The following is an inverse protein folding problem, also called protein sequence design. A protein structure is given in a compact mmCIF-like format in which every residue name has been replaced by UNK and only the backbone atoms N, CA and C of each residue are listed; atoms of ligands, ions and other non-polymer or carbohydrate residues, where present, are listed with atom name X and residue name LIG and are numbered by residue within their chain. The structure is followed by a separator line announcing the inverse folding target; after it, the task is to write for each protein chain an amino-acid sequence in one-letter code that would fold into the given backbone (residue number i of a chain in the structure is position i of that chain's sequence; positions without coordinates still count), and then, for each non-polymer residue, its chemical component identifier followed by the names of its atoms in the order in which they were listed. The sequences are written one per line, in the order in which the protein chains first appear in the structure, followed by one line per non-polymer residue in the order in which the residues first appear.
data_IF_067717207690
#
_entry.id   IF_067717207690
#
_cell.length_a   1.000
_cell.length_b   1.000
_cell.length_c   1.000
_cell.angle_alpha   90.00
_cell.angle_beta   90.00
_cell.angle_gamma   90.00
#
_symmetry.space_group_name_H-M   'P 1'
#
loop_
_entity.id
_entity.type
_entity.pdbx_description
1 polymer ?
#
# COMPACT_ATOMS: atom_id res chain seq x y z
N UNK A 1 12.08 -1.24 -21.51
CA UNK A 1 11.81 -0.59 -20.16
C UNK A 1 9.92 -0.99 -20.06
N UNK A 2 9.89 -1.91 -19.30
CA UNK A 2 8.32 -2.22 -18.88
C UNK A 2 7.66 -1.21 -18.22
N UNK A 3 7.34 -0.62 -18.35
CA UNK A 3 5.95 0.14 -17.55
C UNK A 3 5.50 -0.12 -16.51
N UNK A 4 5.82 0.14 -15.29
CA UNK A 4 5.46 -0.73 -14.43
C UNK A 4 3.64 -0.32 -14.16
N UNK A 5 2.83 -0.49 -14.96
CA UNK A 5 1.22 -0.45 -14.91
C UNK A 5 0.68 0.11 -14.13
N UNK A 6 0.35 0.82 -13.22
CA UNK A 6 -0.63 0.92 -11.94
C UNK A 6 -2.11 0.12 -12.36
N UNK A 7 -2.81 -0.55 -11.29
CA UNK A 7 -3.86 -1.12 -12.04
C UNK A 7 -4.65 0.14 -11.87
N UNK A 8 -4.54 1.00 -11.01
CA UNK A 8 -5.63 1.96 -10.42
C UNK A 8 -5.45 3.19 -11.37
N UNK A 9 -6.71 4.42 -11.61
CA UNK A 9 -6.85 5.35 -12.43
C UNK A 9 -5.73 6.56 -11.45
N UNK A 10 -5.76 7.59 -11.99
CA UNK A 10 -5.05 9.00 -11.67
C UNK A 10 -5.76 9.70 -12.00
N UNK A 11 -6.23 11.03 -10.99
CA UNK A 11 -6.90 11.82 -10.53
C UNK A 11 -7.58 12.45 -9.46
N UNK A 12 -8.23 13.20 -9.18
CA UNK A 12 -9.09 13.89 -8.57
C UNK A 12 -9.93 13.07 -7.79
N UNK A 13 -10.66 12.01 -8.55
CA UNK A 13 -10.90 10.94 -8.02
C UNK A 13 -9.88 9.81 -6.94
N UNK A 14 -8.95 9.62 -7.32
CA UNK A 14 -7.52 8.55 -7.42
C UNK A 14 -7.23 9.64 -5.43
N UNK A 15 -7.34 10.62 -5.63
CA UNK A 15 -6.45 11.62 -4.26
C UNK A 15 -7.44 11.00 -3.19
N UNK A 16 -9.32 11.62 -3.66
CA UNK A 16 -10.01 11.16 -2.55
C UNK A 16 -10.25 9.62 -1.95
N UNK A 17 -9.94 9.08 -3.01
CA UNK A 17 -9.98 7.68 -3.15
C UNK A 17 -8.33 6.86 -1.78
N UNK A 18 -7.14 7.72 -1.93
CA UNK A 18 -6.20 7.60 -1.13
C UNK A 18 -6.29 8.33 0.29
N UNK A 19 -7.55 9.30 0.00
CA UNK A 19 -7.33 9.40 1.91
C UNK A 19 -8.01 8.81 2.43
N UNK A 20 -8.88 8.26 1.63
CA UNK A 20 -10.09 7.00 2.62
C UNK A 20 -9.64 5.87 2.77
N UNK A 21 -8.24 5.64 1.80
CA UNK A 21 -7.31 4.05 2.04
C UNK A 21 -6.46 4.41 3.39
N UNK A 22 -5.73 5.56 3.24
CA UNK A 22 -5.23 6.19 4.71
C UNK A 22 -6.11 6.18 5.27
N UNK A 23 -7.51 6.56 5.89
CA UNK A 23 -8.23 6.90 7.09
C UNK A 23 -8.07 5.09 7.39
N UNK A 24 -8.41 4.31 6.70
CA UNK A 24 -9.01 2.95 6.76
C UNK A 24 -7.24 2.05 7.60
N UNK A 25 -6.43 2.26 6.84
CA UNK A 25 -5.13 1.85 6.98
C UNK A 25 -3.97 2.28 8.01
N UNK A 26 -3.88 4.13 7.93
CA UNK A 26 -3.31 4.68 8.45
C UNK A 26 -2.95 4.52 10.04
N UNK A 27 -3.99 4.75 10.79
CA UNK A 27 -4.18 3.92 12.32
C UNK A 27 -3.49 2.62 12.13
N UNK A 28 -3.02 1.31 11.79
CA UNK A 28 -2.16 0.24 11.94
C UNK A 28 -1.01 0.82 11.62
N UNK A 29 -0.95 1.15 10.30
CA UNK A 29 0.91 1.69 10.04
C UNK A 29 1.41 2.15 10.86
N UNK A 30 0.30 3.33 11.57
CA UNK A 30 1.58 4.47 12.37
C UNK A 30 1.68 3.43 13.48
N UNK A 31 0.64 2.71 14.68
CA UNK A 31 1.07 1.76 15.33
C UNK A 31 2.06 1.14 14.93
N UNK A 32 1.80 0.10 13.69
CA UNK A 32 2.99 -0.68 13.50
C UNK A 32 4.57 0.28 13.30
N UNK A 33 4.54 1.02 12.42
CA UNK A 33 6.11 1.82 12.95
C UNK A 33 6.28 1.99 13.90
N UNK A 34 5.61 2.33 15.07
CA UNK A 34 6.11 2.54 15.88
C UNK A 34 6.54 1.46 16.90
N UNK A 35 5.80 0.46 16.28
CA UNK A 35 5.90 -0.62 17.08
C UNK A 35 7.53 -1.50 16.56
N UNK A 36 7.76 -1.32 14.95
CA UNK A 36 9.24 -1.53 14.49
C UNK A 36 10.51 -0.73 15.11
N UNK A 37 10.06 -0.25 15.89
CA UNK A 37 10.57 0.97 16.56
C UNK A 37 11.45 3.02 15.45
N UNK A 38 10.54 3.36 14.82
CA UNK A 38 10.31 4.49 14.50
C UNK A 38 10.61 5.71 15.87
N UNK A 39 11.34 6.05 15.23
CA UNK A 39 11.47 7.21 16.71
C UNK A 39 12.19 8.59 15.87
N UNK A 40 12.20 9.70 17.10
CA UNK A 40 12.81 11.29 16.62
C UNK A 40 14.67 10.74 15.56
N UNK A 41 15.15 11.84 15.35
CA UNK A 41 16.28 11.90 14.67
C UNK A 41 16.48 10.71 13.53
N UNK A 42 15.39 9.47 13.44
CA UNK A 42 15.99 8.83 12.25
C UNK A 42 15.83 9.24 10.72
N UNK A 43 16.68 8.52 10.08
CA UNK A 43 16.68 8.71 8.45
C UNK A 43 15.81 7.24 7.53
N UNK A 44 15.05 7.33 7.14
CA UNK A 44 13.53 6.67 6.86
C UNK A 44 13.58 6.93 5.36
N UNK A 45 13.42 5.69 4.94
CA UNK A 45 13.22 5.50 3.01
C UNK A 45 11.53 5.15 2.89
N UNK A 46 10.85 5.50 2.49
CA UNK A 46 9.89 5.21 2.05
C UNK A 46 9.74 4.87 0.58
N UNK A 47 9.07 3.87 -0.15
CA UNK A 47 9.71 3.22 -0.95
C UNK A 47 8.21 2.44 -1.29
N UNK A 48 7.54 3.33 -2.89
CA UNK A 48 6.48 3.14 -3.62
C UNK A 48 5.62 4.44 -2.05
N UNK A 49 5.86 5.57 -2.20
CA UNK A 49 5.48 6.69 -1.48
C UNK A 49 4.19 7.04 -1.95
N UNK A 50 3.76 6.90 -3.37
CA UNK A 50 2.51 7.49 -3.95
C UNK A 50 2.54 8.61 -3.65
N UNK A 51 1.54 9.90 -3.44
CA UNK A 51 1.46 11.37 -3.16
C UNK A 51 1.91 11.05 -1.33
N UNK A 52 2.78 10.73 -0.27
CA UNK A 52 3.25 11.12 0.25
C UNK A 52 3.11 11.00 1.45
N UNK A 53 1.33 10.56 1.91
CA UNK A 53 0.86 10.68 2.68
C UNK A 53 1.14 10.23 4.21
N UNK A 54 1.84 8.81 3.90
CA UNK A 54 2.56 8.14 5.33
C UNK A 54 4.14 9.05 5.24
N UNK A 55 5.06 9.17 4.44
CA UNK A 55 5.73 9.90 3.96
C UNK A 55 5.66 11.18 5.01
N UNK A 56 4.72 11.85 4.79
CA UNK A 56 4.63 13.19 5.85
C UNK A 56 3.99 12.73 7.27
N UNK A 57 3.58 11.81 7.50
CA UNK A 57 3.48 11.67 8.68
C UNK A 57 4.75 10.98 9.13
N UNK A 58 6.03 10.17 8.58
CA UNK A 58 6.96 9.57 9.62
C UNK A 58 7.73 10.76 9.74
N UNK A 59 7.62 11.71 8.78
CA UNK A 59 8.52 13.18 8.79
C UNK A 59 8.18 13.76 9.94
N UNK A 60 7.13 14.00 10.44
CA UNK A 60 6.73 14.36 11.45
C UNK A 60 6.93 13.65 13.31
N UNK A 61 7.17 12.69 12.99
CA UNK A 61 7.51 11.63 13.82
C UNK A 61 8.87 11.56 14.21
N UNK A 62 9.65 11.93 13.03
CA UNK A 62 11.26 11.35 13.15
C UNK A 62 11.75 13.41 13.65
N UNK A 63 11.18 14.54 13.68
CA UNK A 63 11.32 15.45 13.77
C UNK A 63 12.36 16.24 12.80
N UNK A 64 13.00 17.50 13.38
CA UNK A 64 13.62 17.77 12.61
C UNK A 64 15.08 17.66 12.61
N UNK A 65 15.82 17.03 13.50
CA UNK A 65 16.66 15.77 13.57
C UNK A 65 16.73 14.85 13.11
N UNK A 66 15.51 14.82 12.72
CA UNK A 66 15.58 13.07 11.07
C UNK A 66 15.33 13.61 9.54
N UNK A 67 15.24 12.34 8.78
CA UNK A 67 14.74 13.22 7.33
C UNK A 67 14.05 12.21 6.60
N UNK A 68 13.35 11.72 5.77
CA UNK A 68 12.68 11.30 5.19
C UNK A 68 12.87 11.45 4.17
N UNK A 69 12.68 10.74 2.40
CA UNK A 69 12.61 10.07 1.37
C UNK A 69 11.85 9.58 1.00
N UNK A 70 11.41 9.59 0.15
CA UNK A 70 10.05 8.69 -0.56
C UNK A 70 10.32 8.62 -1.98
N UNK A 71 10.08 7.56 -2.32
CA UNK A 71 10.90 7.24 -3.69
C UNK A 71 9.09 6.58 -4.20
N UNK A 72 8.97 6.98 -6.08
CA UNK A 72 8.02 6.34 -6.51
C UNK A 72 8.20 6.44 -7.68
N UNK A 73 7.75 5.38 -8.72
CA UNK A 73 7.81 5.18 -9.96
C UNK A 73 6.97 6.30 -10.94
N UNK A 74 6.16 6.63 -10.23
CA UNK A 74 5.10 7.73 -11.09
C UNK A 74 5.95 9.10 -10.86
N UNK A 75 6.15 9.82 -11.82
CA UNK A 75 6.58 11.55 -11.93
C UNK A 75 5.26 12.26 -11.14
N UNK A 76 4.04 11.70 -11.72
CA UNK A 76 3.15 12.35 -11.15
C UNK A 76 2.66 12.72 -9.68
N UNK A 77 3.00 11.40 -9.11
CA UNK A 77 2.54 10.89 -7.56
C UNK A 77 3.89 11.40 -7.22
N UNK A 78 4.86 11.70 -7.29
CA UNK A 78 6.35 12.15 -6.67
C UNK A 78 5.40 13.87 -6.93
N UNK A 79 5.42 14.50 -8.15
CA UNK A 79 4.96 15.90 -8.43
C UNK A 79 4.23 16.70 -7.51
N UNK A 80 2.98 15.08 -7.05
CA UNK A 80 1.62 16.08 -6.13
C UNK A 80 2.41 15.87 -4.29
N UNK A 81 2.94 14.60 -4.47
CA UNK A 81 3.89 14.73 -3.03
C UNK A 81 4.62 15.51 -2.45
N UNK A 82 5.30 16.17 -3.28
CA UNK A 82 6.69 17.33 -3.59
C UNK A 82 5.64 18.26 -3.13
N UNK A 83 4.30 18.71 -3.54
CA UNK A 83 3.58 19.54 -3.35
C UNK A 83 3.13 19.84 -2.34
N UNK A 84 2.09 18.80 -1.95
CA UNK A 84 1.44 18.75 -0.41
C UNK A 84 2.09 18.62 0.98
N UNK A 85 3.94 18.08 0.67
CA UNK A 85 4.69 18.82 1.83
C UNK A 85 5.04 19.91 2.15
N UNK A 86 5.40 20.33 0.75
CA UNK A 86 6.10 22.02 0.87
C UNK A 86 4.53 22.62 0.95
N UNK A 87 3.63 22.31 1.17
CA UNK A 87 2.43 23.38 1.65
C UNK A 87 2.06 22.79 2.94
N UNK A 88 2.44 21.96 3.61
CA UNK A 88 2.69 21.40 4.68
C UNK A 88 3.64 22.11 5.55
N UNK A 89 4.83 22.46 4.94
CA UNK A 89 6.13 23.16 5.71
C UNK A 89 6.79 22.06 6.06
N UNK A 90 6.96 21.39 4.85
CA UNK A 90 7.31 20.00 5.74
C UNK A 90 9.35 20.37 5.04
N UNK A 91 9.91 20.72 5.83
CA UNK A 91 11.51 20.76 5.78
C UNK A 91 12.25 19.40 5.79
N UNK A 92 12.60 18.40 6.00
CA UNK A 92 12.79 17.28 6.72
C UNK A 92 12.25 16.31 5.55
N UNK A 93 11.32 16.48 4.95
CA UNK A 93 10.97 15.37 3.61
C UNK A 93 11.51 16.31 1.90
N UNK A 94 11.54 14.70 1.27
CA UNK A 94 12.13 14.70 -0.17
C UNK A 94 11.68 13.40 -1.01
N UNK A 95 11.09 13.83 -2.27
CA UNK A 95 11.00 12.85 -2.71
C UNK A 95 11.75 12.93 -4.06
N UNK A 96 11.70 11.27 -4.96
CA UNK A 96 12.45 11.05 -6.21
C UNK A 96 11.63 10.25 -6.66
N UNK A 97 11.81 10.70 -8.08
CA UNK A 97 11.05 9.62 -9.00
C UNK A 97 11.93 8.34 -9.39
N UNK A 98 11.67 7.10 -8.77
CA UNK A 98 12.95 6.47 -9.02
C UNK A 98 12.28 4.37 -9.05
N UNK A 99 12.44 3.79 -9.60
CA UNK A 99 12.08 2.26 -9.32
C UNK A 99 12.08 1.51 -8.08
N UNK A 100 11.62 0.95 -7.74
CA UNK A 100 11.85 -0.07 -6.26
C UNK A 100 13.08 -0.62 -6.16
N UNK A 101 13.04 -1.21 -7.62
CA UNK A 101 14.16 -2.24 -8.03
C UNK A 101 15.98 -1.59 -7.63
N UNK A 102 15.68 -0.29 -8.45
CA UNK A 102 16.59 0.72 -8.34
C UNK A 102 16.88 2.00 -8.08
N UNK A 103 16.54 2.10 -6.40
CA UNK A 103 16.07 3.54 -5.95
C UNK A 103 16.98 4.71 -6.18
N UNK A 104 18.66 4.32 -6.22
CA UNK A 104 19.24 5.80 -6.62
C UNK A 104 19.56 6.38 -5.60
N UNK A 105 19.34 5.32 -4.17
CA UNK A 105 19.21 6.24 -3.00
C UNK A 105 20.55 5.66 -2.73
N UNK A 106 21.16 6.16 -1.54
CA UNK A 106 22.81 5.59 -1.07
C UNK A 106 22.56 5.05 -0.18
N UNK A 107 23.35 3.56 -0.13
CA UNK A 107 23.20 2.58 0.35
C UNK A 107 24.03 2.54 1.89
N UNK A 108 23.45 1.54 2.86
CA UNK A 108 23.98 1.96 4.36
C UNK A 108 23.61 3.09 5.17
N UNK A 109 22.77 3.59 4.33
CA UNK A 109 22.16 5.16 5.20
C UNK A 109 21.18 4.96 5.98
N UNK A 110 20.03 4.53 5.67
CA UNK A 110 18.90 4.23 6.11
C UNK A 110 18.61 3.98 7.78
N UNK A 111 18.33 4.52 8.88
CA UNK A 111 17.81 3.47 10.09
C UNK A 111 16.53 2.48 9.94
N UNK A 112 15.72 3.21 9.21
CA UNK A 112 14.64 2.56 8.63
C UNK A 112 14.19 2.88 7.07
N UNK A 113 13.78 1.46 6.78
CA UNK A 113 13.03 1.39 5.29
C UNK A 113 11.94 0.70 5.32
N UNK A 114 10.69 1.47 4.53
CA UNK A 114 9.33 0.89 4.70
C UNK A 114 8.44 1.23 3.57
N UNK A 115 7.77 -0.03 3.20
CA UNK A 115 6.47 0.31 2.22
C UNK A 115 5.53 -0.60 2.50
N UNK A 116 4.22 -0.16 2.04
CA UNK A 116 3.05 -0.36 2.08
C UNK A 116 2.38 -0.18 0.30
N UNK A 117 1.58 -1.19 0.85
CA UNK A 117 0.82 -1.38 -0.74
C UNK A 117 1.62 -1.51 -2.09
N UNK A 118 2.91 -1.67 -2.04
CA UNK A 118 3.83 -1.68 -3.26
C UNK A 118 3.96 -3.37 -3.46
N UNK A 119 4.65 -4.47 -2.54
CA UNK A 119 5.16 -5.84 -3.12
C UNK A 119 4.05 -6.14 -3.81
N UNK A 120 2.89 -6.24 -3.86
CA UNK A 120 1.67 -7.16 -4.44
C UNK A 120 1.70 -6.40 -5.74
N UNK A 121 2.50 -5.34 -6.17
CA UNK A 121 2.37 -4.92 -7.52
C UNK A 121 3.43 -5.26 -7.80
N UNK A 122 4.54 -5.99 -7.54
CA UNK A 122 5.94 -6.05 -8.49
C UNK A 122 5.87 -7.45 -8.92
N UNK A 123 6.44 -7.47 -10.06
CA UNK A 123 7.14 -8.49 -10.61
C UNK A 123 7.92 -9.31 -9.99
N UNK A 124 8.68 -8.82 -9.43
CA UNK A 124 9.55 -9.38 -8.87
C UNK A 124 10.50 -8.76 -7.03
N UNK A 125 9.36 -9.20 -6.36
CA UNK A 125 9.30 -8.07 -4.95
C UNK A 125 10.34 -8.88 -3.92
N UNK A 126 10.76 -10.03 -4.11
CA UNK A 126 12.18 -10.54 -3.43
C UNK A 126 13.52 -9.10 -4.23
N UNK A 127 13.43 -8.87 -5.40
CA UNK A 127 14.37 -8.13 -5.80
C UNK A 127 14.29 -6.22 -5.09
N UNK A 128 13.08 -6.15 -5.12
CA UNK A 128 13.25 -4.65 -4.29
C UNK A 128 13.28 -4.83 -2.54
N UNK A 129 12.91 -5.88 -2.13
CA UNK A 129 13.13 -6.05 -0.47
C UNK A 129 14.70 -6.39 -0.51
N UNK A 130 15.25 -7.12 -1.47
CA UNK A 130 17.17 -6.53 -1.25
C UNK A 130 17.61 -5.46 -1.75
N UNK A 131 17.27 -4.71 -2.72
CA UNK A 131 17.36 -2.87 -2.89
C UNK A 131 17.38 -2.10 -1.37
N UNK A 132 15.81 -2.68 -0.80
CA UNK A 132 15.45 -2.53 0.56
C UNK A 132 16.67 -2.22 1.71
N UNK A 133 16.79 -3.56 1.40
CA UNK A 133 17.77 -4.19 2.97
C UNK A 133 18.96 -3.43 2.40
N UNK A 134 19.11 -3.18 1.32
CA UNK A 134 20.84 -2.46 0.82
C UNK A 134 20.77 -1.00 1.28
N UNK A 135 19.55 -0.51 1.52
CA UNK A 135 19.66 1.28 1.85
C UNK A 135 19.95 1.47 3.58
N UNK A 136 19.75 -0.18 4.53
CA UNK A 136 19.71 -0.13 5.38
C UNK A 136 20.74 0.02 6.08
N UNK A 137 21.00 0.88 7.11
CA UNK A 137 22.51 0.57 7.96
C UNK A 137 23.08 -0.55 8.56
N UNK A 138 23.85 -0.96 9.32
CA UNK A 138 23.88 -2.12 10.45
C UNK A 138 22.53 -1.69 11.32
N UNK A 139 22.18 -2.48 11.54
CA UNK A 139 21.00 -2.58 12.77
C UNK A 139 19.95 -1.47 12.07
N UNK A 140 19.61 -1.38 11.23
CA UNK A 140 18.75 -0.62 10.36
C UNK A 140 17.49 -1.87 10.22
N UNK A 141 16.24 -0.86 10.41
CA UNK A 141 15.03 -1.62 10.61
C UNK A 141 14.53 -1.69 8.71
N UNK A 142 13.85 -3.05 8.46
CA UNK A 142 13.18 -3.12 7.04
C UNK A 142 12.02 -3.52 7.75
N UNK A 143 10.91 -2.63 7.66
CA UNK A 143 9.55 -2.40 7.58
C UNK A 143 8.37 -2.66 6.89
N UNK A 144 8.00 -3.61 6.67
CA UNK A 144 7.10 -3.81 5.03
C UNK A 144 5.51 -4.43 5.56
N UNK A 145 4.47 -3.76 4.87
CA UNK A 145 3.09 -4.36 5.43
C UNK A 145 2.11 -4.33 3.88
N UNK A 146 1.54 -5.50 3.65
CA UNK A 146 1.01 -5.86 2.78
C UNK A 146 -0.03 -6.71 2.30
N UNK A 147 -1.54 -6.22 1.61
CA UNK A 147 -2.50 -6.82 1.53
C UNK A 147 -2.28 -8.50 1.62
N UNK A 148 -3.47 -9.28 2.09
CA UNK A 148 -3.95 -10.54 1.38
C UNK A 148 -5.23 -10.51 1.35
N UNK A 149 -5.76 -9.88 0.24
CA UNK A 149 -6.98 -10.08 -0.17
C UNK A 149 -8.12 -11.21 -0.27
N UNK A 150 -7.50 -12.16 -0.35
CA UNK A 150 -8.25 -13.60 -0.14
C UNK A 150 -8.88 -13.70 1.48
N UNK A 151 -8.28 -12.55 2.39
CA UNK A 151 -9.23 -12.55 3.73
C UNK A 151 -10.29 -11.52 3.66
N UNK A 152 -10.00 -10.43 3.01
CA UNK A 152 -11.61 -9.72 2.93
C UNK A 152 -12.84 -10.54 2.64
N UNK A 153 -13.69 -10.16 3.68
CA UNK A 153 -15.21 -10.52 3.93
C UNK A 153 -16.31 -9.79 4.01
N UNK A 154 -17.57 -9.85 3.45
CA UNK A 154 -19.01 -9.15 4.07
C UNK A 154 -19.75 -10.46 5.66
N UNK A 155 -20.60 -9.47 6.21
CA UNK A 155 -21.41 -10.21 6.94
C UNK A 155 -22.69 -9.19 6.75
N UNK A 156 -24.24 -9.91 6.72
CA UNK A 156 -23.81 -11.16 5.87
C UNK A 156 -23.19 -11.27 4.48
N UNK A 157 -23.30 -12.40 4.71
CA UNK A 157 -22.24 -12.98 3.35
C UNK A 157 -22.82 -12.83 2.36
N UNK A 158 -22.10 -11.95 0.99
CA UNK A 158 -22.69 -11.05 -0.56
C UNK A 158 -22.21 -12.07 -1.62
N UNK A 159 -22.62 -12.44 -2.29
CA UNK A 159 -21.39 -12.87 -3.52
C UNK A 159 -21.16 -11.53 -4.23
N UNK A 160 -21.74 -10.14 -4.06
CA UNK A 160 -21.30 -9.36 -4.57
C UNK A 160 -19.84 -8.80 -4.26
N UNK A 161 -19.74 -9.07 -2.92
CA UNK A 161 -18.48 -8.58 -2.16
C UNK A 161 -17.60 -9.63 -3.06
N UNK A 162 -18.20 -11.19 -2.72
CA UNK A 162 -16.96 -11.84 -3.10
C UNK A 162 -16.15 -11.83 -4.52
N UNK A 163 -17.33 -11.77 -5.29
CA UNK A 163 -16.75 -11.48 -6.26
C UNK A 163 -15.85 -10.48 -6.98
N UNK A 164 -16.63 -8.91 -5.85
CA UNK A 164 -15.92 -8.12 -6.47
C UNK A 164 -13.98 -8.47 -5.68
N UNK A 165 -13.73 -9.08 -5.09
CA UNK A 165 -12.45 -9.25 -4.68
C UNK A 165 -11.88 -10.67 -5.77
N UNK A 166 -12.18 -11.68 -5.98
CA UNK A 166 -11.93 -12.47 -6.90
C UNK A 166 -11.69 -11.98 -8.96
N UNK A 167 -12.50 -10.46 -9.08
CA UNK A 167 -12.55 -9.85 -10.15
C UNK A 167 -11.22 -8.69 -9.82
N UNK A 168 -10.90 -8.14 -8.78
CA UNK A 168 -9.62 -7.30 -8.36
C UNK A 168 -8.30 -8.41 -8.06
N UNK A 169 -8.41 -8.65 -7.89
CA UNK A 169 -7.25 -10.27 -7.83
C UNK A 169 -6.74 -10.91 -9.41
N UNK A 170 -8.17 -11.60 -9.80
CA UNK A 170 -7.67 -11.89 -11.14
C UNK A 170 -7.21 -10.48 -12.39
N UNK A 171 -7.32 -9.45 -12.05
CA UNK A 171 -7.15 -7.83 -12.81
C UNK A 171 -5.80 -7.84 -12.54
N UNK A 172 -5.43 -7.96 -11.50
CA UNK A 172 -3.84 -7.68 -10.54
C UNK A 172 -3.19 -9.64 -11.38
N UNK A 173 -3.25 -10.45 -10.88
CA UNK A 173 -2.72 -11.77 -11.52
C UNK A 173 -2.39 -11.39 -13.36
N UNK A 174 -3.20 -11.15 -14.35
CA UNK A 174 -2.77 -10.36 -16.05
C UNK A 174 -1.72 -9.45 -15.72
N UNK A 175 -1.98 -8.76 -14.73
CA UNK A 175 -0.25 -7.71 -14.72
C UNK A 175 1.02 -8.28 -14.19
N UNK A 176 0.93 -9.21 -13.89
CA UNK A 176 1.85 -9.95 -12.99
C UNK A 176 1.95 -9.28 -11.56
N UNK A 177 0.86 -8.97 -10.94
CA UNK A 177 1.00 -8.52 -9.24
C UNK A 177 0.29 -9.61 -8.45
N UNK A 178 0.84 -10.07 -7.73
CA UNK A 178 -0.32 -10.72 -6.50
C UNK A 178 -0.90 -9.99 -5.53
N UNK A 179 -1.68 -9.67 -5.20
CA UNK A 179 -2.40 -9.54 -4.35
C UNK A 179 -3.14 -10.44 -3.38
N UNK A 180 -2.14 -11.59 -3.06
CA UNK A 180 -2.09 -12.10 -1.65
C UNK A 180 -0.58 -12.77 -1.03
N UNK A 181 -0.17 -11.34 -1.55
CA UNK A 181 1.45 -11.53 -1.10
C UNK A 181 1.60 -11.36 0.33
N UNK A 182 0.27 -10.50 1.02
CA UNK A 182 0.66 -10.48 2.35
C UNK A 182 0.88 -11.67 3.37
N UNK A 183 0.28 -12.75 2.90
CA UNK A 183 0.40 -13.75 3.47
C UNK A 183 2.16 -14.81 3.27
N UNK A 184 2.63 -14.40 2.74
CA UNK A 184 4.36 -14.58 1.56
C UNK A 184 5.10 -13.66 2.51
N UNK A 185 5.21 -12.60 2.88
CA UNK A 185 6.02 -11.89 3.47
C UNK A 185 6.84 -12.14 4.72
N UNK A 186 6.44 -12.49 5.37
CA UNK A 186 6.99 -13.75 6.74
C UNK A 186 8.53 -14.10 6.13
N UNK A 187 7.76 -15.31 5.49
CA UNK A 187 8.79 -16.09 4.58
C UNK A 187 9.50 -15.18 3.71
N UNK A 188 9.39 -14.32 2.97
CA UNK A 188 10.36 -13.63 2.34
C UNK A 188 10.82 -12.49 2.94
N UNK A 189 10.89 -11.75 4.27
CA UNK A 189 11.69 -11.63 4.73
C UNK A 189 12.73 -12.34 5.60
N UNK A 190 12.46 -13.44 6.06
CA UNK A 190 13.38 -13.94 6.76
C UNK A 190 14.34 -14.84 5.67
N UNK A 191 13.74 -14.54 4.39
CA UNK A 191 14.84 -15.04 3.47
C UNK A 191 16.01 -13.78 3.39
N UNK A 192 15.67 -13.11 3.62
CA UNK A 192 16.91 -11.89 3.31
C UNK A 192 17.92 -11.58 4.42
N UNK A 193 17.99 -12.39 5.75
CA UNK A 193 18.97 -12.66 6.54
C UNK A 193 19.12 -11.63 7.64
N UNK A 194 17.71 -11.41 7.57
CA UNK A 194 17.28 -10.02 8.78
C UNK A 194 17.33 -10.65 10.09
N UNK A 195 17.46 -10.18 11.32
CA UNK A 195 17.59 -10.91 12.62
C UNK A 195 16.17 -10.10 12.93
N UNK A 196 16.08 -10.86 14.01
CA UNK A 196 14.38 -10.90 15.11
C UNK A 196 13.48 -10.42 14.38
N UNK A 197 13.13 -11.36 12.93
CA UNK A 197 12.42 -11.20 12.26
C UNK A 197 10.56 -10.76 12.82
N UNK A 198 9.63 -10.39 12.79
CA UNK A 198 8.56 -10.68 13.86
C UNK A 198 7.37 -9.83 12.73
N UNK A 199 6.34 -10.72 12.91
CA UNK A 199 4.72 -10.28 11.84
C UNK A 199 4.23 -9.59 13.21
N UNK A 200 2.96 -9.02 12.54
CA UNK A 200 1.95 -8.82 13.53
C UNK A 200 0.42 -8.68 12.57
N UNK A 201 -0.74 -8.47 12.41
CA UNK A 201 -1.48 -8.55 11.22
C UNK A 201 -2.62 -7.45 12.02
N UNK A 202 -3.16 -6.50 10.71
CA UNK A 202 -4.42 -5.37 11.20
C UNK A 202 -5.00 -6.23 10.21
N UNK A 203 -6.62 -6.14 10.82
CA UNK A 203 -7.61 -5.72 9.34
C UNK A 203 -9.05 -5.02 9.80
N UNK A 204 -8.91 -3.90 9.08
CA UNK A 204 -9.54 -3.08 9.47
C UNK A 204 -11.12 -3.60 9.31
N UNK A 205 -12.05 -3.06 10.15
CA UNK A 205 -13.73 -3.18 10.18
C UNK A 205 -14.60 -2.20 9.67
N UNK A 206 -15.45 -2.52 8.97
CA UNK A 206 -16.31 -0.86 9.00
C UNK A 206 -18.00 -1.47 9.46
N UNK A 207 -18.43 -0.88 9.87
CA UNK A 207 -20.33 -1.06 9.45
C UNK A 207 -20.70 -0.07 8.96
N UNK A 208 -20.47 1.18 9.13
CA UNK A 208 -20.51 2.55 8.57
C UNK A 208 -19.46 3.08 7.80
N UNK A 209 -19.33 4.07 6.92
CA UNK A 209 -18.70 5.25 6.62
C UNK A 209 -18.38 5.14 5.23
N UNK A 210 -16.94 6.15 4.91
CA UNK A 210 -16.92 6.03 3.39
C UNK A 210 -16.28 4.85 2.87
N UNK A 211 -15.89 4.39 4.01
CA UNK A 211 -14.43 3.05 3.71
C UNK A 211 -15.10 1.57 3.15
N UNK A 212 -16.60 1.76 3.41
CA UNK A 212 -17.65 0.86 2.60
C UNK A 212 -17.69 0.95 1.20
N UNK A 213 -17.42 2.02 0.85
CA UNK A 213 -17.25 2.60 -0.54
C UNK A 213 -16.06 1.76 -1.29
N UNK A 214 -15.24 1.72 -0.59
CA UNK A 214 -13.99 1.33 -1.17
C UNK A 214 -13.77 0.04 -2.06
N UNK A 215 -14.97 -1.15 -2.24
CA UNK A 215 -15.00 -2.13 -3.04
C UNK A 215 -15.29 -1.65 -4.21
N UNK A 216 -16.09 -0.89 -3.99
CA UNK A 216 -17.32 -0.28 -5.19
C UNK A 216 -15.76 0.67 -6.36
N UNK A 217 -15.48 1.71 -5.62
CA UNK A 217 -14.23 2.56 -6.46
C UNK A 217 -13.09 1.59 -6.78
N UNK A 218 -13.14 0.12 -6.10
CA UNK A 218 -11.80 -0.56 -6.60
C UNK A 218 -12.48 -1.04 -8.32
N UNK A 219 -13.18 -1.33 -8.16
CA UNK A 219 -14.12 -2.11 -9.53
C UNK A 219 -14.13 -1.18 -10.79
N UNK A 220 -14.64 0.30 -9.84
CA UNK A 220 -15.05 1.41 -10.99
C UNK A 220 -13.89 1.38 -11.56
N UNK A 221 -12.48 1.55 -11.21
CA UNK A 221 -11.22 2.48 -11.39
C UNK A 221 -10.68 1.31 -12.19
N UNK A 222 -11.22 -0.20 -11.73
CA UNK A 222 -10.56 -1.24 -12.82
C UNK A 222 -11.49 -1.52 -13.75
N UNK A 223 -12.51 -0.73 -14.10
CA UNK A 223 -13.50 -1.25 -15.18
C UNK A 223 -12.58 -1.61 -16.77
N UNK A 224 -11.89 -0.78 -17.31
CA UNK A 224 -11.18 -0.86 -18.26
C UNK A 224 -10.23 -1.90 -18.61
N UNK A 225 -9.37 -2.14 -17.67
CA UNK A 225 -8.30 -3.44 -17.41
C UNK A 225 -9.46 -4.67 -17.10
N UNK A 226 -10.33 -4.79 -16.62
CA UNK A 226 -11.23 -6.16 -16.51
C UNK A 226 -11.97 -6.59 -17.93
N UNK A 227 -12.49 -5.27 -18.58
CA UNK A 227 -13.25 -5.74 -19.79
C UNK A 227 -11.73 -6.03 -20.54
N UNK A 228 -10.33 -5.15 -20.81
CA UNK A 228 -9.67 -5.72 -21.58
C UNK A 228 -8.78 -7.17 -21.53
N UNK A 229 -9.25 -7.08 -20.24
CA UNK A 229 -9.01 -9.03 -19.89
C UNK A 229 -9.93 -9.76 -19.80
N UNK A 230 -11.24 -9.49 -20.64
CA UNK A 230 -12.10 -10.45 -20.86
C UNK A 230 -12.55 -11.24 -19.41
N UNK A 231 -12.50 -10.60 -18.20
CA UNK A 231 -12.64 -11.16 -16.93
C UNK A 231 -14.06 -10.67 -16.47
N UNK A 232 -14.82 -9.19 -17.22
CA UNK A 232 -16.07 -9.28 -16.82
C UNK A 232 -16.61 -8.36 -18.11
N UNK A 233 -17.93 -8.11 -18.45
CA UNK A 233 -18.67 -7.40 -19.02
C UNK A 233 -18.41 -5.97 -18.75
N UNK A 234 -19.11 -4.51 -19.16
CA UNK A 234 -19.59 -3.23 -18.68
C UNK A 234 -20.76 -3.65 -18.07
N UNK A 235 -21.92 -4.70 -18.17
CA UNK A 235 -23.02 -4.72 -17.78
C UNK A 235 -22.69 -5.40 -16.39
N UNK A 236 -21.88 -6.33 -16.60
CA UNK A 236 -21.82 -7.02 -14.82
C UNK A 236 -21.13 -6.08 -13.76
N UNK A 237 -19.83 -5.28 -14.31
CA UNK A 237 -19.21 -4.63 -13.77
C UNK A 237 -20.36 -3.09 -13.04
N UNK A 238 -20.82 -2.57 -13.83
CA UNK A 238 -22.03 -1.92 -13.49
C UNK A 238 -23.23 -2.19 -12.14
N UNK A 239 -23.97 -3.37 -12.39
CA UNK A 239 -24.34 -4.32 -11.38
C UNK A 239 -23.79 -4.95 -10.53
N UNK A 240 -22.58 -5.04 -10.19
CA UNK A 240 -21.79 -5.18 -9.13
C UNK A 240 -21.71 -3.84 -8.38
N UNK A 241 -21.49 -2.73 -8.88
CA UNK A 241 -20.84 -1.47 -8.26
C UNK A 241 -21.92 -0.82 -7.75
N UNK A 242 -23.49 -1.19 -8.40
CA UNK A 242 -25.04 -1.07 -8.02
C UNK A 242 -25.23 -2.06 -6.34
N UNK A 243 -24.34 -3.38 -6.16
CA UNK A 243 -24.87 -4.10 -4.78
C UNK A 243 -24.19 -3.82 -4.22
N UNK A 244 -22.71 -3.46 -4.29
CA UNK A 244 -21.94 -3.38 -3.40
C UNK A 244 -22.11 -1.84 -2.82
N UNK A 245 -22.34 -1.10 -3.67
CA UNK A 245 -23.04 0.71 -2.85
C UNK A 245 -24.12 0.43 -2.03
N UNK A 246 -25.20 -0.51 -2.17
CA UNK A 246 -26.46 -1.06 -1.75
C UNK A 246 -25.96 -1.81 -0.12
N UNK A 247 -24.96 -2.43 -0.35
CA UNK A 247 -24.24 -3.34 0.70
C UNK A 247 -23.72 -1.84 1.88
N UNK A 248 -22.68 -1.26 1.18
CA UNK A 248 -21.67 -0.21 1.93
C UNK A 248 -23.26 0.82 2.64
N UNK A 249 -24.77 1.05 2.71
CA UNK A 249 -25.58 1.80 2.51
C UNK A 249 -26.17 0.76 4.04
N UNK A 250 -26.26 -0.62 3.67
CA UNK A 250 -27.07 -1.17 4.44
C UNK A 250 -26.04 -1.24 5.81
N UNK A 251 -26.54 0.40 6.99
CA UNK A 251 -25.48 -0.73 8.62
C UNK A 251 -25.79 -1.58 8.89
N UNK A 252 -26.21 -2.73 8.65
CA UNK A 252 -26.41 -4.16 9.12
C UNK A 252 -25.59 -4.78 8.68
N UNK A 253 -24.82 -4.25 7.23
CA UNK A 253 -23.86 -5.36 6.82
C UNK A 253 -22.54 -5.00 7.04
N UNK A 254 -21.39 -5.43 8.12
CA UNK A 254 -20.17 -5.16 8.14
C UNK A 254 -19.31 -5.66 7.16
N UNK A 255 -18.62 -4.84 6.57
CA UNK A 255 -17.11 -5.39 6.00
C UNK A 255 -15.58 -5.82 6.50
N UNK A 256 -15.21 -6.49 6.25
CA UNK A 256 -13.89 -6.92 6.71
C UNK A 256 -12.74 -6.39 5.35
N UNK A 257 -11.57 -5.65 5.76
CA UNK A 257 -11.15 -5.12 4.72
C UNK A 257 -9.83 -6.33 4.48
N UNK A 258 -8.81 -6.30 3.38
CA UNK A 258 -8.08 -7.06 2.93
C UNK A 258 -7.03 -7.12 4.66
N UNK A 259 -6.87 -8.44 4.70
CA UNK A 259 -5.86 -8.66 5.84
C UNK A 259 -4.45 -8.33 5.54
N UNK A 260 -3.95 -7.21 6.38
CA UNK A 260 -2.52 -6.58 6.26
C UNK A 260 -1.33 -6.96 7.32
N UNK A 261 -0.96 -7.85 6.10
CA UNK A 261 0.52 -8.34 7.43
C UNK A 261 1.63 -7.25 7.38
N UNK A 262 2.03 -7.05 8.58
CA UNK A 262 2.91 -6.46 9.19
C UNK A 262 4.19 -6.85 9.09
N UNK A 263 5.59 -6.82 8.64
CA UNK A 263 6.77 -7.50 8.96
C UNK A 263 7.81 -6.73 9.00
N UNK A 264 8.39 -6.88 10.04
CA UNK A 264 9.60 -6.54 10.26
C UNK A 264 10.76 -7.09 11.28
N UNK A 265 12.22 -6.47 10.42
CA UNK A 265 13.61 -7.48 10.77
C UNK A 265 14.71 -6.27 11.07
N UNK A 266 15.61 -6.59 11.34
CA UNK A 266 16.93 -6.04 12.17
C UNK A 266 18.32 -6.42 11.02
N UNK A 267 18.91 -5.74 10.25
CA UNK A 267 19.99 -5.66 9.19
C UNK A 267 21.22 -6.11 10.27
#
# INVERSE_FOLDING_TARGET
MNDEKYVLATGDMAIERLKVVEATHGPDTQAFLKRAGLREGMHVADIGCGVGIVSQWIASQVGPSGSVVGVDASAEQVQTATQLARQAGFTNLQFHTASAYATGLPYGTFDMVFCRFLLMHLAQPEKALREMVALLKPAGVLAVEDGDFTAAFCWPPSPAYERCFELYRAAGAQQGADFTIGRKLFSLVCELGLHAVQVNLAQPIFSDGSQKLLPSWTIEEATENLIAADLASREEINDLCRQLRRLADDKTVVFGMARMMQVWGTK
#
